data_IF_512564476133
#
_entry.id   IF_512564476133
#
_cell.length_a   1.000
_cell.length_b   1.000
_cell.length_c   1.000
_cell.angle_alpha   90.00
_cell.angle_beta   90.00
_cell.angle_gamma   90.00
#
_symmetry.space_group_name_H-M   'P 1'
#
loop_
_entity.id
_entity.type
_entity.pdbx_description
1 polymer ?
#
# COMPACT_ATOMS: atom_id res chain seq x y z
N UNK A 1 -17.57 -60.05 8.16
CA UNK A 1 -17.08 -60.20 7.18
C UNK A 1 -16.88 -58.87 6.51
N UNK A 2 -15.42 -58.72 5.57
CA UNK A 2 -15.02 -57.44 4.55
C UNK A 2 -14.71 -55.90 5.35
N UNK A 3 -13.92 -55.65 5.57
CA UNK A 3 -12.69 -55.26 4.84
C UNK A 3 -12.58 -53.59 4.80
N UNK A 4 -11.92 -52.88 5.43
CA UNK A 4 -11.36 -52.01 5.45
C UNK A 4 -10.49 -51.38 4.28
N UNK A 5 -10.55 -50.35 3.40
CA UNK A 5 -9.52 -50.02 2.84
C UNK A 5 -9.01 -49.19 3.45
N UNK A 6 -7.87 -48.90 3.84
CA UNK A 6 -7.08 -47.59 4.22
C UNK A 6 -6.26 -47.42 3.02
N UNK A 7 -6.46 -45.94 1.93
CA UNK A 7 -5.39 -45.97 0.67
C UNK A 7 -4.20 -45.39 1.65
N UNK A 8 -3.22 -45.56 1.29
CA UNK A 8 -2.11 -44.75 2.05
C UNK A 8 -1.60 -43.81 1.06
N UNK A 9 -1.82 -42.54 0.80
CA UNK A 9 -1.43 -41.58 0.24
C UNK A 9 -0.05 -41.10 0.65
N UNK A 10 0.60 -41.38 0.11
CA UNK A 10 2.41 -40.73 0.76
C UNK A 10 2.23 -39.43 0.54
N UNK A 11 2.70 -38.71 2.14
CA UNK A 11 2.95 -38.04 2.37
C UNK A 11 3.92 -37.53 1.37
N UNK A 12 4.38 -36.84 0.05
CA UNK A 12 5.31 -36.39 -0.55
C UNK A 12 5.51 -34.28 0.03
N UNK A 13 5.81 -34.09 2.00
CA UNK A 13 5.65 -33.16 1.77
C UNK A 13 6.76 -32.33 1.18
N UNK A 14 6.82 -31.33 0.24
CA UNK A 14 7.82 -30.49 -0.17
C UNK A 14 8.67 -30.25 1.51
N UNK A 15 9.93 -30.55 1.22
CA UNK A 15 10.97 -30.15 2.12
C UNK A 15 10.93 -28.49 2.47
N UNK A 16 10.32 -28.05 3.19
CA UNK A 16 10.02 -26.58 3.47
C UNK A 16 11.43 -26.14 3.64
N UNK A 17 12.04 -25.02 3.13
CA UNK A 17 12.88 -24.26 3.84
C UNK A 17 13.54 -24.10 5.19
N UNK A 18 13.86 -25.09 5.61
CA UNK A 18 13.71 -24.57 7.29
C UNK A 18 14.73 -23.53 7.96
N UNK A 19 15.50 -23.31 6.77
CA UNK A 19 16.10 -21.54 7.43
C UNK A 19 15.34 -20.41 7.59
N UNK A 20 14.34 -20.03 7.57
CA UNK A 20 14.10 -18.87 6.96
C UNK A 20 13.97 -17.92 8.43
N UNK A 21 13.24 -19.00 9.25
CA UNK A 21 13.31 -18.37 10.76
C UNK A 21 14.59 -18.12 10.96
N UNK A 22 15.72 -18.70 11.13
CA UNK A 22 16.84 -18.39 11.97
C UNK A 22 17.01 -17.22 11.50
N UNK A 23 17.13 -16.82 9.93
CA UNK A 23 18.21 -15.51 9.66
C UNK A 23 17.03 -14.47 9.65
N UNK A 24 15.67 -14.66 9.82
CA UNK A 24 14.79 -13.35 9.77
C UNK A 24 13.49 -13.33 11.09
N UNK A 25 13.82 -12.79 12.14
CA UNK A 25 13.03 -13.04 13.29
C UNK A 25 11.49 -12.14 13.58
N UNK A 26 10.63 -12.09 13.64
CA UNK A 26 9.52 -11.10 14.37
C UNK A 26 9.55 -11.03 15.73
N UNK A 27 9.78 -9.98 16.18
CA UNK A 27 10.12 -9.43 17.17
C UNK A 27 9.22 -8.59 17.48
N UNK A 28 9.14 -7.83 19.06
CA UNK A 28 7.98 -7.32 19.80
C UNK A 28 6.94 -6.77 18.81
N UNK A 29 5.69 -8.19 19.59
CA UNK A 29 4.50 -7.66 18.73
C UNK A 29 3.42 -7.29 19.33
N UNK A 30 2.34 -6.46 18.50
CA UNK A 30 1.89 -5.67 18.88
C UNK A 30 0.00 -5.84 18.32
N UNK A 31 -0.82 -6.35 18.69
CA UNK A 31 -2.21 -6.64 18.19
C UNK A 31 -2.78 -5.03 18.07
N UNK A 32 -3.43 -4.67 17.16
CA UNK A 32 -4.31 -3.63 16.26
C UNK A 32 -5.53 -4.12 15.62
N UNK A 33 -6.56 -3.37 15.86
CA UNK A 33 -7.66 -3.04 15.55
C UNK A 33 -7.45 -1.51 14.42
N UNK A 34 -7.69 -1.94 12.94
CA UNK A 34 -7.83 -0.51 11.89
C UNK A 34 -8.94 -0.71 11.46
N UNK A 35 -9.70 0.71 11.41
CA UNK A 35 -10.30 0.84 10.84
C UNK A 35 -9.82 2.27 9.12
N UNK A 36 -10.63 1.69 7.79
CA UNK A 36 -10.28 2.34 6.85
C UNK A 36 -11.77 2.94 6.23
N UNK A 37 -12.47 4.18 6.79
CA UNK A 37 -13.70 4.75 6.03
C UNK A 37 -12.87 5.91 4.97
N UNK A 38 -13.58 5.43 4.37
CA UNK A 38 -13.81 6.96 3.29
C UNK A 38 -15.22 7.25 2.69
N UNK A 39 -14.83 8.67 2.67
CA UNK A 39 -16.68 9.55 2.55
C UNK A 39 -16.40 10.02 0.88
N UNK A 40 -17.65 10.24 0.54
CA UNK A 40 -17.35 10.65 -0.63
C UNK A 40 -18.73 12.06 -0.62
N UNK A 41 -18.23 13.23 -0.88
CA UNK A 41 -19.21 14.43 -0.63
C UNK A 41 -19.28 14.96 -1.87
N UNK A 42 -20.31 15.07 -2.70
CA UNK A 42 -20.85 15.82 -3.41
C UNK A 42 -21.22 17.08 -3.25
N UNK A 43 -21.42 17.77 -2.10
CA UNK A 43 -21.63 18.51 -1.54
C UNK A 43 -20.31 19.98 -1.58
N UNK A 44 -20.37 20.96 -2.12
CA UNK A 44 -19.10 21.83 -1.91
C UNK A 44 -19.79 22.52 -0.77
N UNK A 45 -18.67 22.76 -0.18
CA UNK A 45 -19.11 24.15 1.01
C UNK A 45 -18.91 25.28 0.00
N UNK A 46 -20.20 25.94 -0.33
CA UNK A 46 -20.17 26.87 -0.62
C UNK A 46 -20.15 28.59 0.28
N UNK A 47 -19.57 28.84 0.60
CA UNK A 47 -19.43 30.19 2.05
C UNK A 47 -20.03 31.16 1.07
N UNK A 48 -21.60 30.78 1.13
CA UNK A 48 -22.22 32.43 0.42
C UNK A 48 -22.02 33.99 1.19
N UNK A 49 -22.08 34.83 1.08
CA UNK A 49 -21.82 36.12 1.24
C UNK A 49 -23.16 36.31 2.17
N UNK A 50 -23.14 37.75 3.00
CA UNK A 50 -24.27 38.37 3.18
C UNK A 50 -25.30 38.31 2.62
N UNK A 51 -25.24 38.56 0.89
CA UNK A 51 -25.56 39.31 -0.15
C UNK A 51 -26.36 37.87 -1.38
N UNK A 52 -26.28 36.57 -0.19
CA UNK A 52 -26.54 35.48 -1.16
C UNK A 52 -25.28 34.77 -2.24
N UNK A 53 -24.06 35.86 -2.40
CA UNK A 53 -23.07 35.32 -3.28
C UNK A 53 -22.22 34.33 -3.22
N UNK A 54 -21.60 33.86 -3.83
CA UNK A 54 -20.76 32.70 -3.28
C UNK A 54 -19.16 33.63 -2.78
N UNK A 55 -18.95 34.03 -1.58
CA UNK A 55 -17.76 34.13 -0.30
C UNK A 55 -16.87 33.37 -1.09
N UNK A 56 -15.91 33.45 -2.23
CA UNK A 56 -14.85 32.94 -2.89
C UNK A 56 -15.09 31.71 -4.13
N UNK A 57 -14.63 32.73 -5.37
CA UNK A 57 -13.99 32.46 -6.43
C UNK A 57 -12.94 31.27 -5.92
N UNK A 58 -13.23 29.83 -5.97
CA UNK A 58 -12.28 28.64 -5.65
C UNK A 58 -11.06 29.77 -6.73
N UNK A 59 -10.14 29.50 -6.33
CA UNK A 59 -8.84 29.71 -7.44
C UNK A 59 -8.50 28.81 -7.59
N UNK A 60 -8.36 28.42 -8.95
CA UNK A 60 -7.76 27.19 -9.42
C UNK A 60 -6.76 26.15 -8.77
N UNK A 61 -5.65 26.81 -8.28
CA UNK A 61 -4.79 26.41 -7.37
C UNK A 61 -5.19 25.75 -6.26
N UNK A 62 -5.91 26.28 -5.64
CA UNK A 62 -6.67 25.65 -4.55
C UNK A 62 -7.54 24.59 -4.62
N UNK A 63 -8.45 24.13 -5.98
CA UNK A 63 -9.18 23.46 -6.15
C UNK A 63 -8.22 22.34 -6.91
N UNK A 64 -7.01 22.37 -7.24
CA UNK A 64 -5.85 21.62 -8.24
C UNK A 64 -4.06 22.48 -7.80
N UNK A 65 -3.45 21.19 -7.04
CA UNK A 65 -1.53 21.64 -7.77
C UNK A 65 -1.56 20.31 -8.33
N UNK A 66 -2.14 19.29 -8.75
CA UNK A 66 -1.74 18.13 -9.35
C UNK A 66 -2.40 17.81 -10.69
N UNK A 67 -2.58 18.55 -11.67
CA UNK A 67 -3.11 18.04 -13.02
C UNK A 67 -2.25 17.03 -13.56
N UNK A 68 -1.75 15.87 -13.86
CA UNK A 68 -1.23 15.19 -14.60
C UNK A 68 -0.94 15.70 -15.84
N UNK A 69 -0.06 16.09 -16.40
CA UNK A 69 0.40 16.97 -17.74
C UNK A 69 -0.35 16.39 -18.89
N UNK A 70 -1.05 14.50 -19.21
CA UNK A 70 -1.43 14.17 -20.15
C UNK A 70 -3.11 14.53 -20.62
N UNK A 71 -3.71 15.08 -19.43
CA UNK A 71 -5.30 15.34 -19.35
C UNK A 71 -5.23 16.74 -19.96
N UNK A 72 -5.57 16.71 -21.15
CA UNK A 72 -5.74 17.19 -22.49
C UNK A 72 -7.17 18.58 -22.30
N UNK A 73 -7.17 19.51 -22.50
CA UNK A 73 -8.61 20.08 -22.62
C UNK A 73 -9.18 21.08 -21.43
N UNK A 74 -8.82 22.51 -21.72
CA UNK A 74 -9.43 23.61 -21.11
C UNK A 74 -10.86 23.94 -21.22
N UNK A 75 -11.39 23.06 -21.11
CA UNK A 75 -12.93 23.59 -20.78
C UNK A 75 -13.56 24.15 -19.73
N UNK A 76 -14.19 25.40 -19.56
CA UNK A 76 -14.63 25.94 -18.26
C UNK A 76 -15.54 25.11 -17.79
N UNK A 77 -15.25 24.34 -16.40
CA UNK A 77 -16.39 23.46 -16.01
C UNK A 77 -17.60 24.02 -15.14
N UNK A 78 -18.52 24.17 -15.81
CA UNK A 78 -19.64 24.82 -15.34
C UNK A 78 -20.03 23.73 -14.06
N UNK A 79 -19.70 24.25 -12.54
CA UNK A 79 -19.54 23.29 -11.67
C UNK A 79 -21.27 23.57 -11.13
N UNK A 80 -21.49 22.88 -11.88
CA UNK A 80 -23.06 22.51 -11.13
C UNK A 80 -22.87 22.21 -9.99
N UNK A 81 -23.24 22.79 -8.72
CA UNK A 81 -22.79 22.73 -7.33
C UNK A 81 -23.69 21.19 -6.47
N UNK A 82 -24.61 20.47 -7.38
CA UNK A 82 -25.32 19.58 -6.47
C UNK A 82 -25.71 18.64 -7.29
N UNK A 83 -24.80 17.53 -7.55
CA UNK A 83 -25.03 16.19 -8.02
C UNK A 83 -25.29 15.53 -7.04
N UNK A 84 -26.13 14.01 -7.56
CA UNK A 84 -26.17 13.14 -6.63
C UNK A 84 -25.70 11.73 -7.03
N UNK A 85 -25.14 11.01 -5.76
CA UNK A 85 -24.67 9.72 -6.13
C UNK A 85 -25.96 8.67 -6.36
N UNK A 86 -26.31 8.85 -8.07
CA UNK A 86 -27.21 7.87 -8.06
C UNK A 86 -27.25 6.77 -8.10
N UNK A 87 -27.73 5.20 -7.75
CA UNK A 87 -26.70 4.38 -7.44
C UNK A 87 -28.25 3.20 -7.95
N UNK A 88 -28.42 2.57 -8.93
CA UNK A 88 -28.79 1.89 -9.47
C UNK A 88 -28.43 0.46 -9.18
N UNK A 89 -27.57 0.45 -8.80
CA UNK A 89 -26.43 -0.70 -9.03
C UNK A 89 -24.79 -0.23 -8.41
N UNK A 90 -23.93 -1.40 -8.90
CA UNK A 90 -22.47 -1.18 -8.71
C UNK A 90 -22.11 -1.16 -7.53
N UNK A 91 -20.33 -1.52 -7.41
CA UNK A 91 -19.89 -2.29 -6.71
C UNK A 91 -18.99 -1.40 -6.14
N UNK A 92 -18.33 -1.08 -5.03
CA UNK A 92 -17.13 -0.78 -4.47
C UNK A 92 -16.04 -1.42 -3.99
N UNK A 93 -14.96 -1.74 -4.24
CA UNK A 93 -14.36 -2.64 -3.71
C UNK A 93 -12.70 -1.97 -2.91
N UNK A 94 -13.04 -2.46 -1.60
CA UNK A 94 -11.54 -2.07 -0.87
C UNK A 94 -10.55 -2.97 -0.47
N UNK A 95 -9.07 -2.90 -1.09
CA UNK A 95 -8.26 -3.85 -0.73
C UNK A 95 -7.88 -4.26 0.46
N UNK A 96 -7.67 -5.45 0.83
CA UNK A 96 -6.65 -5.43 2.15
C UNK A 96 -5.41 -6.79 1.92
N UNK A 97 -4.08 -6.50 2.70
CA UNK A 97 -3.52 -7.86 3.12
C UNK A 97 -3.50 -8.41 4.28
N UNK A 98 -3.61 -9.81 4.07
CA UNK A 98 -3.57 -10.52 4.53
C UNK A 98 -2.39 -10.90 5.70
N UNK A 99 -1.14 -10.74 4.87
CA UNK A 99 0.12 -11.22 5.51
C UNK A 99 1.18 -10.21 4.79
N UNK A 100 2.17 -9.95 5.71
CA UNK A 100 3.42 -9.27 5.11
C UNK A 100 4.92 -9.80 6.25
N UNK A 101 5.68 -9.08 5.86
CA UNK A 101 7.02 -9.78 6.56
C UNK A 101 6.89 -9.31 7.85
N UNK A 102 5.70 -8.49 8.29
CA UNK A 102 5.92 -7.90 9.48
C UNK A 102 4.61 -7.51 9.95
N UNK A 103 3.43 -8.13 10.01
CA UNK A 103 2.23 -8.28 9.86
C UNK A 103 0.96 -9.36 9.19
N UNK A 104 0.26 -10.05 10.30
CA UNK A 104 -1.20 -10.57 9.95
C UNK A 104 -2.56 -10.47 10.61
N UNK A 105 -3.53 -10.58 9.69
CA UNK A 105 -4.96 -10.18 9.25
C UNK A 105 -5.69 -11.37 10.51
N UNK A 106 -6.62 -10.77 11.26
CA UNK A 106 -7.25 -12.34 11.51
C UNK A 106 -8.85 -11.87 10.25
N UNK A 107 -8.22 -12.78 9.13
CA UNK A 107 -9.79 -12.09 8.33
C UNK A 107 -11.25 -12.87 8.34
N UNK A 108 -11.19 -13.73 9.41
CA UNK A 108 -12.24 -14.45 10.04
C UNK A 108 -13.42 -13.26 10.83
N UNK A 109 -12.73 -12.28 10.75
CA UNK A 109 -13.12 -10.86 11.83
C UNK A 109 -13.35 -9.47 11.12
N UNK A 110 -13.26 -9.39 9.94
CA UNK A 110 -13.57 -8.46 9.04
C UNK A 110 -15.06 -8.07 8.56
N UNK A 111 -14.90 -6.87 9.00
CA UNK A 111 -16.50 -6.13 9.59
C UNK A 111 -16.57 -5.18 8.58
N UNK A 112 -17.72 -4.70 7.82
CA UNK A 112 -17.66 -3.82 7.09
C UNK A 112 -19.13 -2.64 7.22
N UNK A 113 -18.95 -1.64 7.10
CA UNK A 113 -20.24 -0.57 6.86
C UNK A 113 -20.31 0.01 5.57
N UNK A 114 -21.52 0.24 5.12
CA UNK A 114 -21.99 1.29 4.13
C UNK A 114 -23.27 2.17 4.38
N UNK A 115 -23.28 3.28 4.02
CA UNK A 115 -24.02 4.55 4.06
C UNK A 115 -24.33 5.14 3.05
N UNK A 116 -25.43 5.72 2.52
CA UNK A 116 -25.76 6.63 1.39
C UNK A 116 -26.49 7.45 2.31
N UNK A 117 -26.27 8.48 2.63
CA UNK A 117 -26.16 9.50 2.83
C UNK A 117 -26.79 9.44 4.36
N UNK A 118 -27.14 9.31 5.60
CA UNK A 118 -27.41 9.00 6.48
C UNK A 118 -27.93 7.78 7.09
N UNK A 119 -28.62 6.55 5.75
CA UNK A 119 -29.07 5.42 5.85
C UNK A 119 -28.43 4.51 5.83
N UNK A 120 -27.99 3.55 6.71
CA UNK A 120 -26.91 2.36 6.33
C UNK A 120 -27.27 1.47 5.72
N UNK A 121 -27.15 1.17 5.09
CA UNK A 121 -27.21 -0.37 3.50
C UNK A 121 -26.79 -1.26 4.00
N UNK A 122 -27.79 -2.05 4.88
CA UNK A 122 -26.93 -3.65 5.64
C UNK A 122 -27.01 -4.67 4.33
N UNK A 123 -28.06 -4.05 3.51
CA UNK A 123 -27.72 -5.11 2.41
C UNK A 123 -26.26 -5.33 1.26
N UNK A 124 -25.54 -4.34 0.96
CA UNK A 124 -24.50 -3.82 0.86
C UNK A 124 -23.88 -4.97 0.86
N UNK A 125 -23.47 -5.26 2.76
CA UNK A 125 -22.45 -5.24 3.75
C UNK A 125 -23.11 -7.03 3.40
N UNK A 126 -24.52 -7.59 3.48
CA UNK A 126 -24.84 -9.12 3.06
C UNK A 126 -24.62 -9.47 2.45
N UNK A 127 -24.50 -8.72 1.15
CA UNK A 127 -23.97 -9.39 -0.47
C UNK A 127 -22.68 -9.06 -0.73
N UNK A 128 -22.03 -8.28 0.06
CA UNK A 128 -20.77 -8.29 0.14
C UNK A 128 -19.50 -9.59 -0.20
N UNK A 129 -18.91 -9.47 -1.01
CA UNK A 129 -17.93 -10.58 -1.04
C UNK A 129 -16.09 -10.12 -1.18
N UNK A 130 -16.09 -11.43 -0.49
CA UNK A 130 -14.20 -11.53 0.02
C UNK A 130 -14.06 -12.10 -1.36
N UNK A 131 -13.30 -11.48 -2.37
CA UNK A 131 -12.23 -12.33 -3.49
C UNK A 131 -10.94 -12.73 -2.90
N UNK A 132 -10.51 -13.85 -3.59
CA UNK A 132 -9.58 -14.61 -2.89
C UNK A 132 -8.29 -13.59 -3.37
N UNK A 133 -7.11 -14.27 -3.33
CA UNK A 133 -5.79 -13.56 -3.07
C UNK A 133 -5.51 -13.19 -4.50
N UNK A 134 -4.83 -11.97 -4.96
CA UNK A 134 -4.79 -11.79 -6.54
C UNK A 134 -2.94 -12.41 -6.77
N UNK A 135 -2.36 -11.71 -7.65
CA UNK A 135 -1.35 -12.26 -8.27
C UNK A 135 -0.40 -11.18 -7.40
N UNK A 136 -0.53 -10.62 -6.63
CA UNK A 136 0.70 -9.96 -5.49
C UNK A 136 0.47 -10.54 -4.42
N UNK A 137 -0.48 -11.42 -3.76
CA UNK A 137 -1.30 -11.82 -2.71
C UNK A 137 -2.34 -11.07 -1.54
N UNK A 138 -2.67 -9.88 -2.24
CA UNK A 138 -3.81 -8.98 -2.31
C UNK A 138 -4.86 -9.44 -1.78
N UNK A 139 -6.11 -9.22 -0.99
CA UNK A 139 -7.16 -9.03 -1.04
C UNK A 139 -7.98 -8.24 -1.57
N UNK A 140 -9.35 -8.42 -1.64
CA UNK A 140 -10.13 -7.36 -1.59
C UNK A 140 -11.62 -7.79 -1.31
N UNK A 141 -12.48 -6.96 -0.54
CA UNK A 141 -13.83 -6.98 -0.12
C UNK A 141 -14.59 -6.12 -0.86
N UNK A 142 -15.27 -6.33 -1.89
CA UNK A 142 -16.43 -5.97 -2.12
C UNK A 142 -17.70 -5.54 -1.97
N UNK A 143 -18.18 -4.45 -1.95
CA UNK A 143 -19.81 -4.29 -1.48
C UNK A 143 -20.51 -3.79 -3.11
N UNK A 144 -21.99 -4.91 -2.58
CA UNK A 144 -22.31 -4.95 -3.95
C UNK A 144 -23.47 -3.30 -3.52
N UNK A 145 -23.97 -2.78 -4.29
CA UNK A 145 -24.44 -1.28 -3.95
C UNK A 145 -26.37 -1.39 -4.42
N UNK A 146 -26.94 -1.49 -3.36
CA UNK A 146 -28.40 -1.37 -3.32
C UNK A 146 -28.84 -0.28 -4.50
N UNK A 147 -30.19 0.32 -4.61
CA UNK A 147 -30.52 1.47 -4.57
C UNK A 147 -30.83 2.65 -3.60
N UNK A 148 -30.24 3.88 -4.44
CA UNK A 148 -29.85 5.01 -3.39
C UNK A 148 -29.58 6.31 -4.35
N UNK A 149 -30.11 7.08 -3.96
CA UNK A 149 -29.87 8.98 -4.37
C UNK A 149 -29.51 9.65 -3.21
N UNK A 150 -28.14 10.12 -2.37
CA UNK A 150 -27.79 10.95 -2.14
C UNK A 150 -26.50 11.69 -2.35
N UNK A 151 -26.48 12.87 -1.49
CA UNK A 151 -25.23 14.15 -2.15
C UNK A 151 -24.15 13.16 -1.00
N UNK A 152 -23.94 12.25 -0.08
CA UNK A 152 -23.12 11.74 0.36
C UNK A 152 -22.71 10.31 0.38
N UNK A 153 -21.95 9.56 0.53
CA UNK A 153 -21.65 8.20 0.23
C UNK A 153 -20.32 7.61 1.25
N UNK A 154 -20.56 6.66 2.28
CA UNK A 154 -19.27 6.60 3.29
C UNK A 154 -19.82 4.95 3.15
N UNK A 155 -18.45 4.73 3.48
CA UNK A 155 -18.40 3.12 3.39
C UNK A 155 -16.61 3.08 4.53
N UNK A 156 -16.69 1.70 4.99
CA UNK A 156 -15.85 1.04 6.30
C UNK A 156 -15.43 -0.65 5.76
N UNK A 157 -13.80 -0.62 6.30
CA UNK A 157 -13.51 -1.86 6.80
C UNK A 157 -13.18 -1.62 8.12
N UNK A 158 -13.25 -2.83 8.95
CA UNK A 158 -12.19 -2.92 10.18
C UNK A 158 -11.43 -4.34 10.18
N UNK A 159 -10.64 -4.37 10.43
CA UNK A 159 -9.21 -5.34 10.55
C UNK A 159 -8.76 -5.39 11.35
N UNK A 160 -8.86 -6.68 12.29
CA UNK A 160 -8.01 -6.90 13.51
C UNK A 160 -6.91 -7.60 12.63
N UNK A 161 -5.67 -7.11 13.37
CA UNK A 161 -4.51 -6.83 12.68
C UNK A 161 -3.38 -7.24 14.10
N UNK A 162 -2.30 -8.25 13.91
CA UNK A 162 -0.76 -8.09 14.81
C UNK A 162 -0.19 -7.86 13.95
N UNK A 163 1.04 -6.75 14.42
CA UNK A 163 2.33 -6.49 13.59
C UNK A 163 3.63 -6.87 14.47
N UNK A 164 4.32 -7.10 13.71
CA UNK A 164 5.83 -7.34 14.34
C UNK A 164 6.79 -6.79 13.97
N UNK A 165 7.87 -6.03 15.02
CA UNK A 165 9.01 -5.82 14.04
C UNK A 165 9.77 -6.69 14.01
N UNK A 166 10.81 -6.56 12.84
CA UNK A 166 11.79 -7.31 12.12
C UNK A 166 12.97 -6.75 12.24
N UNK A 167 14.08 -7.97 12.45
CA UNK A 167 15.54 -7.94 12.81
C UNK A 167 16.04 -9.11 11.88
N UNK A 168 16.65 -9.03 11.02
CA UNK A 168 17.77 -10.08 10.15
C UNK A 168 18.75 -9.79 10.56
N UNK A 169 19.59 -11.28 10.80
CA UNK A 169 20.80 -12.06 10.81
C UNK A 169 21.48 -11.50 9.66
N UNK A 170 21.92 -10.01 9.25
CA UNK A 170 22.66 -9.52 8.05
C UNK A 170 24.25 -10.40 7.42
N UNK A 171 24.49 -11.31 8.66
CA UNK A 171 26.02 -11.76 8.41
C UNK A 171 25.50 -13.23 7.23
N UNK A 172 24.45 -13.72 7.89
CA UNK A 172 23.97 -15.24 7.57
C UNK A 172 23.35 -14.72 6.05
N UNK A 173 22.50 -13.49 5.62
CA UNK A 173 21.55 -13.20 5.05
C UNK A 173 22.88 -13.02 3.61
N UNK A 174 23.83 -11.56 4.18
CA UNK A 174 25.06 -11.58 3.00
C UNK A 174 26.11 -12.91 2.69
N UNK A 175 25.56 -13.93 3.18
CA UNK A 175 26.12 -14.75 2.45
C UNK A 175 25.15 -15.76 1.40
N UNK A 176 24.21 -15.18 1.53
CA UNK A 176 23.06 -16.60 0.71
C UNK A 176 23.14 -16.53 -0.74
N UNK A 177 23.59 -16.92 -2.09
CA UNK A 177 23.91 -16.45 -3.04
C UNK A 177 22.25 -16.55 -3.87
N UNK A 178 22.65 -15.88 -5.15
CA UNK A 178 21.01 -15.59 -6.09
C UNK A 178 20.73 -16.68 -6.00
N UNK A 179 19.28 -16.79 -6.16
CA UNK A 179 18.12 -17.96 -5.81
C UNK A 179 18.24 -18.31 -7.93
N UNK A 180 18.21 -19.62 -7.80
CA UNK A 180 18.48 -19.99 -9.45
C UNK A 180 17.08 -20.09 -9.73
N UNK A 181 16.18 -19.71 -9.50
CA UNK A 181 14.69 -19.51 -9.22
C UNK A 181 13.83 -18.81 -8.25
N UNK A 182 12.38 -18.19 -8.77
CA UNK A 182 11.64 -18.01 -7.82
C UNK A 182 10.25 -18.23 -7.66
N UNK A 183 9.66 -19.02 -6.85
CA UNK A 183 8.31 -19.51 -6.76
C UNK A 183 7.64 -18.64 -7.55
N UNK A 184 6.59 -19.54 -8.07
CA UNK A 184 4.94 -19.07 -8.72
C UNK A 184 4.37 -17.85 -8.67
N UNK A 185 4.09 -18.32 -6.41
CA UNK A 185 3.96 -17.18 -5.75
C UNK A 185 4.44 -15.59 -6.08
N UNK A 186 5.68 -15.55 -5.91
CA UNK A 186 6.34 -14.48 -5.88
C UNK A 186 6.78 -13.63 -7.16
N UNK A 187 6.97 -14.51 -8.15
CA UNK A 187 7.42 -14.08 -9.85
C UNK A 187 5.86 -12.91 -10.03
N UNK A 188 5.10 -12.74 -9.73
CA UNK A 188 4.66 -11.85 -10.16
C UNK A 188 5.06 -10.60 -9.60
N UNK A 189 5.88 -10.43 -8.32
CA UNK A 189 6.66 -9.31 -7.76
C UNK A 189 7.67 -8.95 -8.39
N UNK A 190 8.36 -9.83 -9.36
CA UNK A 190 9.46 -8.84 -10.71
C UNK A 190 8.65 -8.08 -11.57
N UNK A 191 7.07 -8.33 -11.87
CA UNK A 191 7.06 -7.64 -12.97
C UNK A 191 5.91 -6.38 -12.44
N UNK A 192 5.66 -5.50 -13.26
CA UNK A 192 5.09 -4.51 -13.32
C UNK A 192 3.86 -4.85 -12.48
N UNK A 193 3.24 -3.74 -11.77
CA UNK A 193 1.65 -3.69 -10.93
C UNK A 193 1.73 -2.51 -10.22
N UNK A 194 0.54 -2.11 -10.44
CA UNK A 194 -0.16 -0.77 -9.62
C UNK A 194 0.61 0.44 -10.58
N UNK A 195 1.04 1.21 -9.33
CA UNK A 195 1.99 2.72 -10.00
C UNK A 195 3.41 2.03 -10.15
N UNK A 196 3.92 0.90 -10.17
CA UNK A 196 5.05 0.12 -10.42
C UNK A 196 5.46 -0.10 -11.52
N UNK A 197 5.48 0.45 -12.77
CA UNK A 197 6.09 0.40 -14.23
C UNK A 197 7.32 0.00 -14.55
N UNK A 198 7.83 -1.46 -13.76
CA UNK A 198 9.55 -2.02 -13.37
C UNK A 198 10.26 -2.52 -14.71
N UNK A 199 9.24 -2.48 -15.57
CA UNK A 199 10.01 -3.05 -17.09
C UNK A 199 10.47 -1.28 -17.86
N UNK A 200 9.63 -0.20 -17.49
CA UNK A 200 10.38 1.26 -18.25
C UNK A 200 11.59 0.89 -18.07
N UNK A 201 12.78 1.01 -19.73
CA UNK A 201 13.78 1.27 -19.42
C UNK A 201 14.86 2.42 -18.34
N UNK A 202 13.75 3.16 -17.89
CA UNK A 202 14.84 4.36 -17.04
C UNK A 202 14.86 3.16 -14.97
N UNK A 203 14.34 2.13 -15.34
CA UNK A 203 14.89 1.13 -14.32
C UNK A 203 15.90 0.59 -14.79
N UNK A 204 16.49 0.13 -15.74
CA UNK A 204 17.26 -0.88 -16.58
C UNK A 204 18.28 0.21 -16.55
N UNK A 205 18.23 1.10 -16.42
CA UNK A 205 19.08 2.33 -16.62
C UNK A 205 19.77 2.83 -15.28
N UNK A 206 18.81 3.02 -14.55
CA UNK A 206 19.28 3.14 -13.21
C UNK A 206 20.07 2.12 -12.29
N UNK A 207 19.37 0.68 -12.45
CA UNK A 207 20.60 -0.81 -11.76
C UNK A 207 21.46 -0.59 -12.72
N UNK A 208 22.20 -0.51 -14.54
CA UNK A 208 23.36 -0.23 -14.77
C UNK A 208 23.63 0.87 -14.05
N UNK A 209 23.91 2.09 -13.74
CA UNK A 209 24.25 3.30 -13.69
C UNK A 209 24.75 2.82 -11.83
N UNK A 210 24.01 2.20 -11.24
CA UNK A 210 24.03 1.92 -10.02
C UNK A 210 25.33 0.66 -9.65
N UNK A 211 24.80 -0.01 -10.09
CA UNK A 211 25.49 -1.34 -9.66
C UNK A 211 26.50 -2.01 -10.67
N UNK A 212 26.51 -1.44 -11.96
CA UNK A 212 27.35 -1.88 -13.19
C UNK A 212 27.08 -3.19 -13.81
N UNK A 213 28.14 -3.61 -13.96
CA UNK A 213 28.36 -5.33 -14.16
C UNK A 213 28.91 -5.99 -12.99
N UNK A 214 28.30 -5.75 -11.89
CA UNK A 214 28.77 -6.10 -10.38
C UNK A 214 27.57 -6.73 -9.44
N UNK A 215 26.47 -6.34 -10.30
CA UNK A 215 24.75 -6.73 -9.73
C UNK A 215 24.93 -8.12 -9.27
N UNK A 216 25.71 -9.16 -10.19
CA UNK A 216 25.46 -10.54 -9.82
C UNK A 216 26.92 -11.08 -9.39
N UNK A 217 27.48 -10.23 -8.84
CA UNK A 217 28.98 -10.63 -8.26
C UNK A 217 28.89 -10.09 -7.04
N UNK A 218 27.93 -9.59 -6.19
CA UNK A 218 27.84 -9.70 -4.77
C UNK A 218 26.56 -10.03 -4.58
N UNK A 219 26.08 -10.66 -3.56
CA UNK A 219 25.34 -11.34 -2.53
C UNK A 219 23.92 -10.66 -2.83
N UNK A 220 22.67 -11.24 -3.39
CA UNK A 220 21.29 -9.94 -3.07
C UNK A 220 21.49 -9.48 -2.07
N UNK A 221 21.18 -9.57 -0.81
CA UNK A 221 21.49 -9.02 -0.21
C UNK A 221 22.31 -7.62 0.22
N UNK A 222 23.59 -7.55 -0.43
CA UNK A 222 24.51 -6.21 -1.07
C UNK A 222 24.06 -5.54 -1.84
N UNK A 223 23.33 -6.38 -3.13
CA UNK A 223 23.16 -6.61 -4.30
C UNK A 223 21.51 -4.76 -3.90
N UNK A 224 20.60 -5.18 -2.90
CA UNK A 224 19.87 -4.54 -2.49
C UNK A 224 20.21 -3.39 -1.88
N UNK A 225 20.86 -3.54 -1.20
CA UNK A 225 21.39 -1.91 -0.24
C UNK A 225 22.08 -1.23 -1.34
N UNK A 226 23.10 -1.68 -2.06
CA UNK A 226 23.57 -1.29 -3.41
C UNK A 226 22.85 -0.42 -3.66
N UNK A 227 21.93 -0.56 -4.01
CA UNK A 227 20.65 -0.46 -5.20
C UNK A 227 19.80 0.70 -4.39
N UNK A 228 19.29 0.12 -3.45
CA UNK A 228 18.63 1.64 -2.33
C UNK A 228 19.29 2.34 -2.09
N UNK A 229 20.52 2.20 -1.59
CA UNK A 229 21.80 3.57 -1.75
C UNK A 229 21.65 4.60 -2.46
N UNK A 230 21.57 3.46 -3.90
CA UNK A 230 21.47 4.73 -5.15
C UNK A 230 20.89 5.32 -5.46
N UNK A 231 19.51 4.93 -5.40
CA UNK A 231 17.89 6.08 -5.63
C UNK A 231 18.12 6.96 -4.24
N UNK A 232 18.72 6.33 -2.97
CA UNK A 232 19.12 8.20 -2.22
C UNK A 232 19.50 9.15 -2.90
N UNK A 233 20.77 8.90 -3.55
CA UNK A 233 21.71 9.11 -4.07
C UNK A 233 21.20 10.28 -5.05
N UNK A 234 20.62 9.53 -5.56
CA UNK A 234 19.89 10.01 -7.30
C UNK A 234 18.52 10.89 -6.99
N UNK A 235 17.94 10.21 -5.90
CA UNK A 235 16.47 11.03 -6.32
C UNK A 235 16.09 11.73 -4.34
N UNK A 236 16.19 13.02 -4.69
CA UNK A 236 15.61 13.89 -3.62
C UNK A 236 14.16 13.91 -3.02
N UNK A 237 13.73 13.62 -1.69
CA UNK A 237 12.33 13.76 -1.35
C UNK A 237 12.15 14.94 -0.54
N UNK A 238 11.10 15.57 -1.31
CA UNK A 238 10.43 16.88 -0.70
C UNK A 238 9.44 16.97 -0.94
N UNK A 239 8.35 16.89 -2.00
CA UNK A 239 6.88 16.76 -2.34
C UNK A 239 6.19 16.25 -1.08
N UNK A 240 4.84 16.60 -0.87
CA UNK A 240 3.38 15.73 -0.17
C UNK A 240 3.54 14.55 -0.41
N UNK A 241 3.12 13.48 0.28
CA UNK A 241 2.48 12.19 -0.14
C UNK A 241 1.19 12.22 0.00
N UNK A 242 0.44 13.08 0.56
CA UNK A 242 -1.04 13.23 0.89
C UNK A 242 -1.51 14.23 0.53
N UNK A 243 -2.77 14.53 -0.15
CA UNK A 243 -3.57 15.43 -0.48
C UNK A 243 -4.38 16.22 0.67
N UNK A 244 -5.00 17.15 0.78
CA UNK A 244 -5.76 17.24 2.14
C UNK A 244 -6.39 18.33 1.95
N UNK A 245 -7.68 18.23 2.25
CA UNK A 245 -9.14 18.85 2.44
C UNK A 245 -9.15 20.04 3.19
N UNK A 246 -9.76 20.84 3.08
CA UNK A 246 -10.19 22.28 4.01
C UNK A 246 -9.89 21.95 5.40
N UNK A 247 -10.69 20.75 5.60
CA UNK A 247 -10.84 20.10 7.11
C UNK A 247 -10.01 19.66 7.73
N UNK A 248 -8.63 20.10 7.16
CA UNK A 248 -7.22 18.80 7.09
C UNK A 248 -7.47 17.33 6.46
N UNK A 249 -8.87 17.05 6.30
CA UNK A 249 -8.98 15.73 6.61
C UNK A 249 -8.19 14.90 4.89
N UNK A 250 -7.31 13.96 5.34
CA UNK A 250 -6.95 13.23 3.68
C UNK A 250 -7.79 13.40 2.90
N UNK A 251 -7.23 13.45 1.98
CA UNK A 251 -8.34 12.97 0.80
C UNK A 251 -7.86 12.09 -0.40
N UNK A 252 -6.63 11.83 0.29
CA UNK A 252 -5.93 10.70 -0.36
C UNK A 252 -4.30 10.75 -0.64
N UNK A 253 -3.96 10.02 -1.27
CA UNK A 253 -2.51 9.84 -1.90
C UNK A 253 -1.55 10.52 -2.83
N UNK A 254 -1.15 11.02 -3.50
CA UNK A 254 -0.26 11.59 -4.35
C UNK A 254 0.73 10.45 -5.05
N UNK A 255 0.66 9.68 -5.79
CA UNK A 255 1.48 9.05 -6.82
C UNK A 255 1.23 9.14 -7.99
N UNK A 256 2.27 9.46 -8.70
CA UNK A 256 2.79 9.60 -9.99
C UNK A 256 2.99 7.73 -10.22
N UNK A 257 3.13 7.29 -11.83
CA UNK A 257 3.67 6.16 -12.19
C UNK A 257 5.08 6.60 -11.69
N UNK A 258 5.91 5.22 -11.44
CA UNK A 258 7.07 5.09 -10.47
C UNK A 258 8.38 5.78 -11.78
N UNK A 259 8.46 5.45 -13.18
CA UNK A 259 8.82 5.70 -13.87
C UNK A 259 8.86 7.42 -14.45
N UNK A 260 8.01 7.90 -14.01
CA UNK A 260 7.75 9.44 -14.38
C UNK A 260 8.42 9.73 -13.41
N UNK A 261 8.35 9.36 -11.87
CA UNK A 261 8.65 9.73 -10.56
C UNK A 261 10.00 10.17 -10.28
N UNK A 262 10.71 8.41 -11.64
CA UNK A 262 12.11 8.22 -11.44
C UNK A 262 12.96 9.49 -12.46
N UNK A 263 12.47 9.63 -13.52
CA UNK A 263 12.62 11.03 -14.43
C UNK A 263 12.57 12.54 -13.83
N UNK A 264 12.09 12.17 -12.95
CA UNK A 264 12.31 13.49 -11.69
C UNK A 264 13.16 13.83 -10.56
N UNK A 265 13.88 15.14 -10.53
CA UNK A 265 14.51 15.26 -10.00
C UNK A 265 14.11 15.55 -7.93
N UNK A 266 12.85 15.21 -7.76
CA UNK A 266 12.35 15.54 -6.26
C UNK A 266 10.65 14.68 -6.93
N UNK A 267 10.79 13.83 -5.35
CA UNK A 267 9.23 13.26 -5.44
C UNK A 267 9.06 12.80 -3.95
N UNK A 268 7.56 12.61 -3.75
CA UNK A 268 7.33 12.50 -2.70
C UNK A 268 7.79 10.84 -1.80
N UNK A 269 7.65 10.82 -0.52
CA UNK A 269 7.80 9.83 0.07
C UNK A 269 7.04 8.67 -0.05
N UNK A 270 6.01 8.44 -0.85
CA UNK A 270 5.46 7.31 -1.39
C UNK A 270 6.31 6.74 -2.73
N UNK A 271 6.25 7.75 -3.67
CA UNK A 271 6.61 8.14 -5.00
C UNK A 271 8.42 7.27 -4.74
N UNK A 272 8.93 8.09 -3.73
CA UNK A 272 10.57 7.17 -3.13
C UNK A 272 10.65 5.40 -3.11
N UNK A 273 9.73 5.37 -2.37
CA UNK A 273 9.23 3.89 -2.46
C UNK A 273 8.93 3.05 -3.61
N UNK A 274 8.10 3.58 -4.25
CA UNK A 274 7.64 2.76 -5.42
C UNK A 274 8.96 2.86 -6.40
N UNK A 275 9.64 3.96 -6.84
CA UNK A 275 10.90 4.18 -7.33
C UNK A 275 11.75 3.00 -6.70
N UNK A 276 11.85 2.86 -5.67
CA UNK A 276 13.25 2.01 -5.32
C UNK A 276 12.60 0.50 -5.33
N UNK A 277 11.46 0.22 -5.27
CA UNK A 277 11.20 -1.65 -5.94
C UNK A 277 11.28 -1.29 -7.36
N UNK A 278 10.86 -0.52 -7.86
CA UNK A 278 11.12 -0.43 -10.06
C UNK A 278 12.44 -0.90 -9.82
N UNK A 279 12.88 -0.13 -9.31
CA UNK A 279 14.66 -0.25 -9.23
C UNK A 279 15.65 -1.57 -8.65
N UNK A 280 14.51 -2.69 -7.95
CA UNK A 280 14.96 -3.75 -7.30
C UNK A 280 14.15 -4.60 -8.26
N UNK A 281 13.27 -4.36 -8.89
CA UNK A 281 12.39 -5.50 -9.69
C UNK A 281 12.88 -5.57 -11.30
N UNK A 282 13.62 -4.60 -11.46
CA UNK A 282 14.55 -4.30 -12.71
C UNK A 282 15.91 -4.68 -12.48
N UNK A 283 16.30 -5.23 -11.57
CA UNK A 283 17.66 -5.93 -11.18
C UNK A 283 17.45 -7.66 -10.81
N UNK A 284 15.68 -7.75 -10.79
CA UNK A 284 15.72 -9.01 -10.59
C UNK A 284 15.29 -9.77 -9.58
N UNK A 285 15.21 -8.36 -8.56
CA UNK A 285 14.72 -8.85 -7.06
C UNK A 285 13.50 -8.86 -6.84
N UNK A 286 12.76 -9.98 -6.45
CA UNK A 286 11.30 -9.34 -6.69
C UNK A 286 10.95 -8.42 -5.30
N UNK A 287 10.12 -7.37 -5.86
CA UNK A 287 10.15 -6.37 -4.75
C UNK A 287 8.16 -5.84 -4.53
N UNK A 288 7.71 -5.18 -3.45
CA UNK A 288 6.30 -4.84 -3.74
C UNK A 288 6.59 -3.83 -2.67
N UNK A 289 5.76 -2.68 -2.86
CA UNK A 289 5.30 -1.24 -1.79
C UNK A 289 4.39 -2.21 -1.04
N UNK A 290 4.32 -1.62 0.21
CA UNK A 290 3.71 -1.86 0.95
C UNK A 290 2.97 -0.36 1.49
N UNK A 291 1.59 -0.14 1.71
CA UNK A 291 0.78 0.99 1.63
C UNK A 291 -0.18 0.67 3.20
N UNK A 292 -0.18 1.79 3.76
CA UNK A 292 -0.25 1.44 4.98
C UNK A 292 -0.37 1.97 6.09
N UNK A 293 -0.79 2.34 7.29
CA UNK A 293 -0.84 3.72 8.31
C UNK A 293 0.41 2.85 9.55
N UNK A 294 0.48 4.07 10.00
CA UNK A 294 1.48 4.57 11.17
C UNK A 294 0.81 4.99 12.74
N UNK A 295 0.89 4.13 13.29
CA UNK A 295 0.67 4.63 14.89
C UNK A 295 1.79 5.67 15.67
N UNK A 296 1.54 6.51 15.77
CA UNK A 296 2.93 7.21 16.38
C UNK A 296 2.78 7.08 18.07
N UNK A 297 1.48 7.58 18.23
CA UNK A 297 0.97 7.77 19.85
C UNK A 297 -0.64 7.88 19.86
N UNK A 298 -1.37 8.37 21.07
CA UNK A 298 -2.56 8.68 21.42
C UNK A 298 -3.15 10.12 20.98
N UNK A 299 -1.90 10.76 21.03
CA UNK A 299 -1.96 12.11 20.61
C UNK A 299 -1.78 12.52 19.03
N UNK A 300 -1.70 11.98 18.49
CA UNK A 300 -1.42 11.99 16.94
C UNK A 300 -2.34 11.52 16.42
N UNK A 301 -2.95 11.51 15.33
CA UNK A 301 -4.11 10.85 14.51
C UNK A 301 -2.82 9.93 13.73
N UNK A 302 -3.62 8.56 13.39
CA UNK A 302 -2.88 7.26 12.38
C UNK A 302 -2.67 8.16 11.07
N UNK A 303 -1.31 7.70 10.61
CA UNK A 303 -0.83 8.34 9.22
C UNK A 303 -0.80 7.58 8.11
N UNK A 304 -0.70 7.81 7.08
CA UNK A 304 -0.35 6.57 5.96
C UNK A 304 0.69 6.79 5.60
N UNK A 305 1.48 5.43 5.84
CA UNK A 305 2.39 5.65 5.39
C UNK A 305 3.14 4.44 4.29
N UNK A 306 4.62 4.53 3.39
CA UNK A 306 4.58 3.08 2.49
C UNK A 306 5.77 2.88 2.95
N UNK A 307 6.14 1.33 2.65
CA UNK A 307 7.87 0.94 2.94
C UNK A 307 7.04 -0.44 1.60
N UNK A 308 8.34 -0.07 1.58
CA UNK A 308 9.00 -1.40 0.61
C UNK A 308 9.59 -2.74 1.32
N UNK A 309 8.99 -3.82 0.71
CA UNK A 309 9.53 -5.24 0.82
C UNK A 309 10.47 -5.97 -0.20
N UNK A 310 11.44 -6.74 -0.37
CA UNK A 310 11.77 -7.59 -1.45
C UNK A 310 12.31 -8.98 -0.69
N UNK A 311 12.37 -9.86 -1.66
CA UNK A 311 12.12 -11.26 -1.24
C UNK A 311 13.57 -12.16 -1.49
N UNK A 312 13.85 -13.05 -0.94
CA UNK A 312 14.39 -14.15 -0.75
C UNK A 312 13.60 -15.02 -0.48
N UNK A 313 14.36 -16.46 -1.15
CA UNK A 313 13.17 -17.59 -0.79
C UNK A 313 14.01 -18.14 0.61
N UNK A 314 15.13 -17.99 0.87
CA UNK A 314 15.82 -18.23 2.34
C UNK A 314 15.29 -17.31 3.08
N UNK A 315 14.98 -15.79 2.95
CA UNK A 315 14.63 -14.99 4.15
C UNK A 315 13.33 -15.01 4.25
N UNK A 316 12.84 -14.92 3.34
CA UNK A 316 10.72 -14.25 3.11
C UNK A 316 10.91 -12.96 2.62
N UNK A 317 9.92 -12.31 2.96
CA UNK A 317 10.24 -10.72 2.57
C UNK A 317 10.48 -9.95 3.67
N UNK A 318 11.53 -9.41 3.04
CA UNK A 318 12.75 -8.28 3.86
C UNK A 318 12.25 -7.03 3.62
N UNK A 319 11.36 -6.26 5.07
CA UNK A 319 10.99 -4.94 4.50
C UNK A 319 12.20 -4.05 4.73
N UNK A 320 12.00 -3.10 4.14
CA UNK A 320 13.02 -1.77 3.92
C UNK A 320 11.98 -0.44 3.93
N UNK A 321 12.83 0.97 4.60
CA UNK A 321 11.86 1.88 4.49
C UNK A 321 12.66 2.95 4.36
N UNK A 322 12.33 3.43 3.57
CA UNK A 322 13.07 4.64 2.39
C UNK A 322 13.25 5.94 3.45
N UNK A 323 11.96 6.18 4.18
CA UNK A 323 12.16 7.54 4.75
C UNK A 323 13.21 7.29 6.25
N UNK A 324 13.54 6.54 6.77
CA UNK A 324 14.50 6.22 8.02
C UNK A 324 15.99 5.43 7.12
N UNK A 325 16.20 5.11 6.03
CA UNK A 325 17.37 4.90 5.83
C UNK A 325 17.88 6.64 4.99
N UNK A 326 17.21 7.53 4.66
CA UNK A 326 17.44 8.58 4.62
C UNK A 326 17.94 9.39 5.84
N UNK A 327 17.16 9.53 6.28
CA UNK A 327 17.53 9.76 7.89
C UNK A 327 19.05 9.30 8.44
N UNK A 328 19.17 8.04 8.09
CA UNK A 328 19.98 7.28 8.77
C UNK A 328 21.87 7.64 8.41
N UNK A 329 21.07 8.69 7.20
CA UNK A 329 22.69 8.97 6.42
C UNK A 329 23.13 7.21 5.78
N UNK A 330 22.50 6.33 5.31
CA UNK A 330 23.47 5.52 4.79
C UNK A 330 23.72 5.32 3.53
N UNK A 331 24.31 6.53 3.12
CA UNK A 331 24.58 7.28 1.57
C UNK A 331 26.67 6.85 2.33
N UNK A 332 26.47 7.24 3.55
CA UNK A 332 28.02 7.35 3.69
C UNK A 332 28.45 6.24 4.68
N UNK A 333 27.57 4.73 4.77
CA UNK A 333 28.12 3.86 5.10
C UNK A 333 28.23 2.61 4.15
N UNK A 334 29.23 1.75 4.67
CA UNK A 334 29.53 0.98 3.68
C UNK A 334 28.16 -0.54 3.66
N UNK A 335 28.08 -1.00 2.76
CA UNK A 335 27.02 -1.74 2.48
C UNK A 335 27.39 -2.89 3.40
N UNK A 336 28.41 -4.07 3.79
CA UNK A 336 28.15 -4.84 5.12
C UNK A 336 28.37 -3.92 6.17
N UNK A 337 27.78 -2.74 5.87
CA UNK A 337 27.50 -2.77 7.53
C UNK A 337 25.94 -2.23 8.11
N UNK A 338 25.47 -2.89 9.26
CA UNK A 338 24.46 -2.58 9.34
C UNK A 338 23.38 -1.46 9.23
N UNK A 339 22.46 -1.46 8.37
CA UNK A 339 21.12 -0.35 8.01
C UNK A 339 20.17 -0.44 8.95
N UNK A 340 20.22 0.13 9.96
CA UNK A 340 18.51 0.32 10.76
C UNK A 340 17.55 0.71 9.30
N UNK A 341 16.37 0.45 9.05
CA UNK A 341 15.76 1.06 7.94
C UNK A 341 15.80 -0.30 7.20
N UNK A 342 17.02 -1.17 6.97
CA UNK A 342 17.08 -2.73 6.14
C UNK A 342 16.84 -3.87 6.97
N UNK A 343 16.11 -4.69 6.90
CA UNK A 343 15.68 -5.78 7.55
C UNK A 343 15.90 -5.70 8.80
N UNK A 344 16.46 -4.72 9.76
CA UNK A 344 16.26 -4.45 10.96
C UNK A 344 15.28 -3.04 11.09
N UNK A 345 13.54 -3.22 11.41
CA UNK A 345 13.10 -2.45 11.55
C UNK A 345 12.14 -2.52 12.98
N UNK A 346 12.03 -2.34 14.06
CA UNK A 346 11.43 -2.61 15.16
C UNK A 346 10.22 -2.04 14.89
N UNK A 347 9.93 -0.92 14.68
CA UNK A 347 8.57 0.33 14.43
C UNK A 347 7.98 -0.24 13.66
N UNK A 348 7.89 -1.66 13.06
CA UNK A 348 7.05 -2.02 12.44
C UNK A 348 6.24 -2.76 12.84
N UNK A 349 5.90 -3.11 14.33
CA UNK A 349 5.01 -3.33 15.19
C UNK A 349 3.83 -2.09 15.51
N UNK A 350 4.26 -0.80 15.02
CA UNK A 350 3.22 0.27 14.91
C UNK A 350 2.07 0.48 13.96
N UNK A 351 3.08 -0.35 12.36
CA UNK A 351 2.84 0.02 11.25
C UNK A 351 1.61 -1.32 10.85
N UNK A 352 0.42 -1.08 10.29
CA UNK A 352 -0.76 -1.71 9.87
C UNK A 352 -0.86 -1.56 8.18
N UNK A 353 -0.46 -2.92 7.77
CA UNK A 353 -0.54 -2.94 5.74
C UNK A 353 -2.17 -2.67 5.86
N UNK A 354 -1.89 -1.60 4.94
CA UNK A 354 -3.63 -2.11 3.78
C UNK A 354 -3.52 -2.77 3.16
N UNK A 355 -2.68 -2.27 1.85
CA UNK A 355 -2.50 -2.40 0.68
C UNK A 355 -1.44 -2.69 0.12
N UNK A 356 -1.11 -3.87 -1.25
CA UNK A 356 0.21 -3.63 -1.93
C UNK A 356 -0.50 -2.73 -3.19
N UNK A 357 -1.01 -2.47 -3.60
CA UNK A 357 -1.28 -1.02 -4.20
C UNK A 357 -2.32 0.08 -3.76
N UNK A 358 -1.81 1.48 -4.20
CA UNK A 358 -3.08 2.26 -3.91
C UNK A 358 -4.29 2.39 -4.16
N UNK A 359 -4.65 1.17 -5.52
CA UNK A 359 -5.47 1.19 -6.56
C UNK A 359 -6.09 -0.74 -6.41
N UNK A 360 -6.88 -1.28 -6.65
CA UNK A 360 -7.03 -1.92 -6.99
C UNK A 360 -6.97 -2.67 -8.87
N UNK A 361 -5.88 -3.33 -9.76
CA UNK A 361 -6.02 -3.55 -10.54
C UNK A 361 -7.13 -4.07 -11.34
N UNK A 362 -8.80 -3.77 -10.74
CA UNK A 362 -9.24 -4.63 -11.68
C UNK A 362 -10.16 -3.56 -12.46
N UNK A 363 -11.17 -3.72 -13.19
CA UNK A 363 -12.21 -2.84 -14.32
C UNK A 363 -12.80 -1.89 -13.31
N UNK A 364 -12.60 -1.70 -12.18
CA UNK A 364 -12.82 -0.81 -11.21
C UNK A 364 -12.23 0.36 -11.43
N UNK A 365 -12.87 1.80 -11.54
CA UNK A 365 -12.10 3.04 -11.60
C UNK A 365 -11.54 3.71 -10.46
N UNK A 366 -10.20 4.27 -10.12
CA UNK A 366 -9.90 4.51 -9.43
C UNK A 366 -9.97 6.42 -9.29
N UNK A 367 -10.23 6.72 -8.29
CA UNK A 367 -10.36 8.33 -8.10
C UNK A 367 -9.29 9.21 -7.64
N UNK A 368 -8.53 10.43 -8.45
CA UNK A 368 -7.68 10.60 -7.78
C UNK A 368 -7.59 12.14 -6.63
N UNK A 369 -7.11 12.36 -5.82
CA UNK A 369 -5.70 11.25 -5.41
C UNK A 369 -6.57 9.92 -4.69
N UNK A 370 -5.17 8.94 -5.00
CA UNK A 370 -5.53 7.61 -4.64
C UNK A 370 -5.80 7.35 -3.30
N UNK A 371 -6.68 6.12 -2.88
CA UNK A 371 -6.89 6.34 -1.52
C UNK A 371 -7.58 4.80 -1.27
N UNK A 372 -7.02 3.94 -1.77
CA UNK A 372 -7.33 2.17 -1.08
C UNK A 372 -8.45 2.18 -1.65
N UNK A 373 -9.23 2.12 -2.64
CA UNK A 373 -10.58 1.71 -3.28
C UNK A 373 -10.90 1.71 -4.48
N UNK A 374 -11.91 1.55 -4.98
CA UNK A 374 -12.62 1.87 -6.40
C UNK A 374 -14.07 1.10 -6.67
N UNK A 375 -14.52 1.80 -7.75
CA UNK A 375 -15.64 1.22 -8.08
C UNK A 375 -16.15 0.81 -9.10
N UNK A 376 -17.49 0.28 -9.50
CA UNK A 376 -18.16 -0.53 -11.24
C UNK A 376 -19.24 -0.26 -10.60
N UNK A 377 -19.57 0.60 -12.58
CA UNK A 377 -21.08 0.44 -12.34
C UNK A 377 -21.84 1.08 -11.76
N UNK A 378 -21.39 2.49 -11.34
CA UNK A 378 -22.13 3.88 -11.31
C UNK A 378 -23.04 4.14 -12.37
N UNK A 379 -24.74 4.26 -11.91
CA UNK A 379 -25.24 4.83 -13.07
C UNK A 379 -25.02 6.04 -13.19
N UNK A 380 -25.33 6.93 -12.36
CA UNK A 380 -24.61 8.12 -12.33
C UNK A 380 -23.45 8.73 -11.58
N UNK A 381 -22.98 9.36 -12.11
CA UNK A 381 -21.97 10.12 -10.85
C UNK A 381 -21.96 12.03 -10.88
N UNK A 382 -21.57 12.11 -9.97
CA UNK A 382 -21.21 14.19 -9.58
C UNK A 382 -20.67 14.50 -10.78
N UNK A 383 -20.60 15.55 -11.20
CA UNK A 383 -19.26 16.09 -11.91
C UNK A 383 -17.87 16.26 -11.31
N UNK A 384 -18.26 16.76 -9.72
CA UNK A 384 -17.67 16.66 -8.34
C UNK A 384 -17.87 16.35 -7.68
N UNK A 385 -16.87 15.61 -6.93
CA UNK A 385 -17.09 15.54 -5.41
C UNK A 385 -15.77 15.32 -4.98
N UNK A 386 -15.70 15.11 -3.54
CA UNK A 386 -14.84 15.39 -2.51
C UNK A 386 -14.86 14.11 -2.21
N UNK A 387 -13.58 13.59 -1.94
CA UNK A 387 -13.21 12.47 -0.71
C UNK A 387 -12.64 12.52 0.27
N UNK A 388 -12.68 12.04 1.35
CA UNK A 388 -12.12 12.25 2.56
C UNK A 388 -11.57 10.75 3.32
N UNK A 389 -10.61 10.34 3.34
CA UNK A 389 -9.96 9.01 4.21
C UNK A 389 -9.95 9.88 5.82
N UNK A 390 -10.90 8.68 6.31
CA UNK A 390 -10.34 8.41 7.65
C UNK A 390 -9.96 7.33 8.19
N UNK A 391 -8.87 7.48 9.19
CA UNK A 391 -8.38 6.25 9.80
C UNK A 391 -8.18 6.46 11.44
N UNK A 392 -8.82 5.30 11.73
CA UNK A 392 -9.03 5.06 13.31
C UNK A 392 -8.20 3.92 13.44
N UNK A 393 -6.98 3.77 14.50
CA UNK A 393 -6.76 2.27 14.82
C UNK A 393 -6.36 2.58 16.54
N UNK A 394 -7.18 1.41 16.49
CA UNK A 394 -7.39 0.76 17.59
C UNK A 394 -6.15 -0.06 19.02
N UNK A 395 -5.78 0.66 19.45
CA UNK A 395 -4.18 0.22 20.14
C UNK A 395 -5.00 -1.57 20.90
N UNK A 396 -4.91 -2.44 20.68
CA UNK A 396 -5.45 -4.11 21.73
C UNK A 396 -3.95 -4.10 22.64
N UNK A 397 -2.98 -3.78 22.63
CA UNK A 397 -1.72 -3.78 23.25
C UNK A 397 -0.67 -4.49 22.76
N UNK A 398 0.31 -4.61 23.24
CA UNK A 398 1.99 -5.52 23.30
C UNK A 398 1.46 -6.64 23.82
N UNK A 399 1.56 -7.54 22.77
CA UNK A 399 1.34 -8.68 22.98
C UNK A 399 2.69 -9.70 23.66
N UNK A 400 2.83 -10.39 24.60
CA UNK A 400 4.20 -10.74 25.58
C UNK A 400 5.00 -11.43 23.80
N UNK A 401 5.76 -11.20 22.99
CA UNK A 401 6.69 -12.36 22.65
C UNK A 401 7.01 -13.34 23.02
N UNK A 402 5.89 -14.80 23.30
CA UNK A 402 6.17 -15.79 23.46
C UNK A 402 6.93 -16.57 22.43
N UNK A 403 8.21 -15.89 22.19
CA UNK A 403 9.49 -16.47 21.21
C UNK A 403 8.95 -17.98 21.15
N UNK A 404 8.49 -18.55 19.81
CA UNK A 404 8.97 -19.99 19.48
C UNK A 404 9.59 -20.67 20.15
N UNK A 405 9.52 -21.38 21.47
CA UNK A 405 10.84 -21.95 22.65
C UNK A 405 11.37 -22.39 21.32
N UNK A 406 12.90 -23.06 21.18
CA UNK A 406 13.59 -23.96 20.63
C UNK A 406 13.15 -24.94 20.34
#
# INVERSE_FOLDING_TARGET
MSLKFTILATLFLPMGHVGAQEILNRVDAHDWELTVEIRLSSEVPIQLGPDGRPMGIFRPDQLWPFRPPWIDGTRWLEVKPNGFFDIQGGRIRMPFVEETASSEAKVERLDGAFFIGTRQDKSAIANGKVFPKDVLGERAVQFALGEGRDTTMRWSIMLPHRSYGIVVDESQAAKLPWPRSVSSEVAPALKPSGLIDSDDPVFAKAVKNIAGDRLQVVSPWRAAKSLLAGVIRTIRVGEPATARGRSTAIRGIVARQASEAAKSNVVNPVEDVLVAVGVLRAAGLPARAVHGVRFLNLRFPPEPITWGEWFHPDLGWVPFDMEFLRGDGVINRGVDQKWRGFGEIRDLERRVPIAFRLHPETDARGWYPWAWWSWEGLAEQPDFFEQAVELQLINRGRVPNRGVAP
#
